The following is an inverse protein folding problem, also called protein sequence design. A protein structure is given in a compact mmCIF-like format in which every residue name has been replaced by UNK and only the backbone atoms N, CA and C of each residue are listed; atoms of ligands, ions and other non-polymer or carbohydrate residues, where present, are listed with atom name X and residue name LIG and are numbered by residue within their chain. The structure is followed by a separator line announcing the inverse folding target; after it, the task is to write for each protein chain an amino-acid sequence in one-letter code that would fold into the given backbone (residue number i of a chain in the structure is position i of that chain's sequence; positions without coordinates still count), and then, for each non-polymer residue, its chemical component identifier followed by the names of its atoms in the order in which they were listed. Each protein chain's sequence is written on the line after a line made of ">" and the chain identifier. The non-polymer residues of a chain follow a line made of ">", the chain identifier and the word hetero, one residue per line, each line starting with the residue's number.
data_IF_334637140248
#
_entry.id   IF_334637140248
#
_cell.length_a   1.000
_cell.length_b   1.000
_cell.length_c   1.000
_cell.angle_alpha   90.00
_cell.angle_beta   90.00
_cell.angle_gamma   90.00
#
_symmetry.space_group_name_H-M   'P 1'
#
loop_
_entity.id
_entity.type
_entity.pdbx_description
1 polymer ?
#
# COMPACT_ATOMS: atom_id res chain seq x y z
N UNK A 1 -83.28 4.62 -13.15
CA UNK A 1 -82.12 4.43 -12.12
C UNK A 1 -81.02 3.47 -12.39
N UNK A 2 -80.72 2.97 -13.48
CA UNK A 2 -79.46 1.72 -13.87
C UNK A 2 -78.45 2.68 -14.66
N UNK A 3 -78.23 3.75 -14.66
CA UNK A 3 -77.24 4.69 -15.49
C UNK A 3 -76.55 4.94 -14.34
N UNK A 4 -76.61 5.07 -13.02
CA UNK A 4 -75.49 5.57 -11.51
C UNK A 4 -74.79 4.68 -11.10
N UNK A 5 -75.01 3.57 -11.85
CA UNK A 5 -73.71 1.97 -10.79
C UNK A 5 -73.28 2.02 -11.70
N UNK A 6 -73.14 2.12 -13.06
CA UNK A 6 -72.04 1.44 -13.62
C UNK A 6 -70.94 3.21 -13.83
N UNK A 7 -71.08 4.20 -13.42
CA UNK A 7 -70.18 5.41 -13.52
C UNK A 7 -69.51 5.03 -11.87
N UNK A 8 -69.96 4.54 -10.68
CA UNK A 8 -69.43 4.42 -9.56
C UNK A 8 -68.41 3.00 -9.85
N UNK A 9 -68.60 2.17 -10.55
CA UNK A 9 -67.65 1.45 -10.69
C UNK A 9 -66.42 1.18 -11.75
N UNK A 10 -66.65 2.11 -12.86
CA UNK A 10 -65.86 2.86 -13.57
C UNK A 10 -64.43 3.18 -12.87
N UNK A 11 -65.09 4.58 -11.53
CA UNK A 11 -64.47 5.14 -11.12
C UNK A 11 -63.38 4.43 -9.92
N UNK A 12 -64.32 3.13 -9.56
CA UNK A 12 -63.70 2.67 -8.54
C UNK A 12 -62.42 1.08 -9.08
N UNK A 13 -62.29 0.93 -10.50
CA UNK A 13 -61.47 0.61 -11.11
C UNK A 13 -60.44 1.15 -11.22
N UNK A 14 -60.40 2.99 -11.90
CA UNK A 14 -58.95 3.58 -12.07
C UNK A 14 -58.36 3.74 -10.71
N UNK A 15 -59.16 3.89 -9.53
CA UNK A 15 -58.43 4.54 -8.38
C UNK A 15 -57.32 2.76 -7.82
N UNK A 16 -57.95 1.59 -8.33
CA UNK A 16 -56.71 0.49 -7.93
C UNK A 16 -55.45 0.50 -8.84
N UNK A 17 -55.60 1.43 -10.28
CA UNK A 17 -54.66 0.98 -11.02
C UNK A 17 -53.65 2.26 -10.91
N UNK A 18 -53.95 3.12 -9.72
CA UNK A 18 -52.85 4.50 -8.79
C UNK A 18 -51.84 3.60 -7.73
N UNK A 19 -52.26 1.93 -7.67
CA UNK A 19 -51.04 1.85 -6.54
C UNK A 19 -49.87 2.00 -6.70
N UNK A 20 -49.60 3.07 -6.33
CA UNK A 20 -48.17 3.31 -5.96
C UNK A 20 -46.83 1.52 -6.12
N UNK A 21 -46.61 1.64 -7.29
CA UNK A 21 -45.41 0.44 -7.25
C UNK A 21 -44.16 1.30 -7.29
N UNK A 22 -43.82 1.25 -5.84
CA UNK A 22 -42.87 2.34 -5.86
C UNK A 22 -41.59 1.39 -5.99
N UNK A 23 -40.84 1.57 -7.39
CA UNK A 23 -39.74 0.78 -7.67
C UNK A 23 -39.06 0.93 -6.65
N UNK A 24 -38.46 0.05 -5.54
CA UNK A 24 -37.63 0.11 -4.67
C UNK A 24 -35.91 0.38 -5.79
N UNK A 25 -35.69 0.73 -6.06
CA UNK A 25 -34.12 0.57 -7.03
C UNK A 25 -33.02 0.10 -6.27
N UNK A 26 -32.02 0.32 -6.71
CA UNK A 26 -31.00 -0.40 -6.62
C UNK A 26 -30.42 -0.28 -4.86
N UNK A 27 -30.26 -1.00 -4.28
CA UNK A 27 -29.80 -0.82 -3.04
C UNK A 27 -28.39 -1.57 -2.62
N UNK A 28 -27.68 -0.91 -2.61
CA UNK A 28 -26.30 -0.88 -2.06
C UNK A 28 -26.07 -1.51 -1.15
N UNK A 29 -25.46 -2.42 -0.21
CA UNK A 29 -25.14 -3.59 0.35
C UNK A 29 -23.68 -3.73 0.55
N UNK A 30 -23.16 -2.73 -0.71
CA UNK A 30 -21.22 -2.91 -0.65
C UNK A 30 -20.79 -2.40 0.68
N UNK A 31 -20.01 -3.07 0.97
CA UNK A 31 -19.24 -2.10 2.04
C UNK A 31 -18.09 -0.82 1.69
N UNK A 32 -17.66 0.26 2.15
CA UNK A 32 -16.64 0.92 1.98
C UNK A 32 -14.87 0.52 1.59
N UNK A 33 -13.96 1.20 1.49
CA UNK A 33 -12.52 0.72 1.50
C UNK A 33 -12.11 -0.58 0.98
N UNK A 34 -12.69 -1.02 -0.30
CA UNK A 34 -12.93 -2.03 -1.24
C UNK A 34 -11.90 -0.84 -2.74
N UNK A 35 -10.96 -1.94 -2.99
CA UNK A 35 -9.91 -1.60 -3.76
C UNK A 35 -9.99 -2.26 -5.06
N UNK A 36 -10.26 -2.07 -6.36
CA UNK A 36 -9.99 -2.87 -8.00
C UNK A 36 -8.83 -3.34 -7.82
N UNK A 37 -8.12 -4.60 -8.34
CA UNK A 37 -6.89 -5.44 -8.27
C UNK A 37 -6.21 -4.43 -9.56
N UNK A 38 -7.19 -4.09 -10.79
CA UNK A 38 -6.75 -3.26 -11.40
C UNK A 38 -6.23 -1.68 -11.47
N UNK A 39 -6.50 -1.76 -10.57
CA UNK A 39 -6.10 0.02 -9.51
C UNK A 39 -4.90 -0.29 -8.90
N UNK A 40 -4.66 -1.48 -8.59
CA UNK A 40 -2.99 -1.73 -8.48
C UNK A 40 -1.69 -2.08 -9.56
N UNK A 41 -2.47 -2.15 -10.67
CA UNK A 41 -1.20 -2.47 -11.56
C UNK A 41 -0.22 -1.59 -12.44
N UNK A 42 0.77 -1.77 -12.89
CA UNK A 42 1.84 -1.17 -13.44
C UNK A 42 2.84 -0.90 -12.11
N UNK A 43 3.93 0.00 -11.94
CA UNK A 43 5.00 0.92 -11.70
C UNK A 43 4.48 1.42 -10.13
N UNK A 44 4.52 1.28 -8.90
CA UNK A 44 4.14 1.99 -7.64
C UNK A 44 5.80 2.44 -7.16
N UNK A 45 5.90 4.16 -6.87
CA UNK A 45 7.23 4.71 -5.93
C UNK A 45 6.60 4.45 -4.35
N UNK A 46 7.23 4.26 -3.85
CA UNK A 46 7.26 3.89 -2.00
C UNK A 46 7.94 4.65 -1.39
N UNK A 47 7.87 5.39 -0.36
CA UNK A 47 8.16 6.27 0.77
C UNK A 47 8.05 6.08 1.57
N UNK A 48 9.20 5.66 2.60
CA UNK A 48 8.95 5.65 4.21
C UNK A 48 9.66 7.02 4.65
N UNK A 49 8.88 7.41 5.60
CA UNK A 49 8.92 8.42 6.19
C UNK A 49 8.37 8.89 7.50
N UNK A 50 9.52 8.91 8.54
CA UNK A 50 9.32 9.23 9.76
C UNK A 50 8.49 10.45 9.90
N UNK A 51 7.20 10.45 10.46
CA UNK A 51 6.03 11.97 10.47
C UNK A 51 6.07 12.41 12.37
N UNK A 52 6.34 11.05 13.02
CA UNK A 52 6.37 11.84 14.77
C UNK A 52 7.24 10.86 15.19
N UNK A 53 7.99 10.92 16.20
CA UNK A 53 9.00 10.65 16.84
C UNK A 53 8.92 11.12 18.60
N UNK A 54 9.35 11.00 19.95
CA UNK A 54 9.25 11.32 21.25
C UNK A 54 10.56 12.41 20.48
N UNK A 55 10.62 13.45 21.61
CA UNK A 55 11.86 14.32 21.16
C UNK A 55 13.07 13.71 22.18
N UNK A 56 12.71 12.27 22.89
CA UNK A 56 13.96 12.27 23.55
C UNK A 56 14.63 10.56 22.59
N UNK A 57 14.15 10.58 21.52
CA UNK A 57 14.17 9.16 21.01
C UNK A 57 15.52 8.93 20.14
N UNK A 58 16.27 8.38 20.34
CA UNK A 58 17.67 8.13 19.97
C UNK A 58 17.25 7.23 18.80
N UNK A 59 16.82 6.58 18.04
CA UNK A 59 17.14 5.78 17.03
C UNK A 59 16.04 6.33 15.78
N UNK A 60 15.30 7.23 15.51
CA UNK A 60 15.12 8.41 14.72
C UNK A 60 14.76 9.56 14.76
N UNK A 61 14.49 10.54 13.59
CA UNK A 61 13.89 12.04 13.73
C UNK A 61 13.23 12.24 13.15
N UNK A 62 11.85 12.83 13.48
CA UNK A 62 11.20 13.64 12.20
C UNK A 62 11.51 14.08 10.84
N UNK A 63 11.31 13.71 9.78
CA UNK A 63 11.66 13.77 8.59
C UNK A 63 12.83 12.67 7.95
N UNK A 64 13.16 12.04 9.15
CA UNK A 64 13.86 10.66 8.53
C UNK A 64 13.41 10.17 7.33
N UNK A 65 13.71 9.60 6.32
CA UNK A 65 13.52 9.14 5.01
C UNK A 65 14.12 7.71 4.71
N UNK A 66 13.45 6.99 4.35
CA UNK A 66 14.14 5.78 3.61
C UNK A 66 14.60 6.23 1.87
N UNK A 67 15.23 4.89 1.22
CA UNK A 67 16.13 5.44 0.32
C UNK A 67 14.85 5.30 -0.61
N UNK A 68 13.85 5.02 -1.06
CA UNK A 68 12.66 4.90 -1.69
C UNK A 68 12.68 3.58 -2.67
N UNK A 69 11.58 3.27 -3.11
CA UNK A 69 11.61 1.44 -3.30
C UNK A 69 10.61 1.90 -4.74
N UNK A 70 10.88 1.56 -5.86
CA UNK A 70 10.06 1.34 -6.87
C UNK A 70 9.29 -0.39 -6.94
N UNK A 71 8.05 -0.75 -6.92
CA UNK A 71 7.45 -1.44 -6.52
C UNK A 71 6.32 -1.95 -7.59
N UNK A 72 6.41 -3.32 -7.45
CA UNK A 72 5.17 -3.98 -8.61
C UNK A 72 3.96 -4.70 -7.75
N UNK A 73 3.07 -4.52 -7.26
CA UNK A 73 2.04 -5.06 -6.38
C UNK A 73 1.51 -6.13 -7.25
N UNK A 74 1.62 -7.72 -6.64
CA UNK A 74 1.30 -8.61 -6.93
C UNK A 74 0.04 -8.86 -5.79
N UNK A 75 -1.15 -9.66 -6.06
CA UNK A 75 -2.15 -9.25 -5.39
C UNK A 75 -1.72 -11.33 -4.82
N UNK A 76 -1.65 -12.03 -4.04
CA UNK A 76 -1.34 -13.46 -3.62
C UNK A 76 -3.56 -13.78 -2.95
N UNK A 77 -3.83 -14.89 -2.57
CA UNK A 77 -4.64 -15.23 -1.42
C UNK A 77 -4.99 -14.34 -0.22
N UNK A 78 -3.81 -14.46 0.13
CA UNK A 78 -4.21 -13.44 1.46
C UNK A 78 -3.08 -12.87 2.15
N UNK A 79 -2.50 -11.87 1.10
CA UNK A 79 -1.67 -11.40 0.72
C UNK A 79 -1.50 -9.85 -0.58
N UNK A 80 -1.09 -8.89 0.16
CA UNK A 80 -0.79 -8.22 -1.27
C UNK A 80 0.54 -7.72 -1.11
N UNK A 81 1.59 -8.57 -2.41
CA UNK A 81 2.72 -8.33 -1.79
C UNK A 81 3.87 -7.24 -2.99
N UNK A 82 4.38 -6.36 -2.25
CA UNK A 82 5.29 -5.29 -2.96
C UNK A 82 6.45 -6.00 -3.57
N UNK A 83 6.80 -6.23 -4.90
CA UNK A 83 7.96 -6.71 -5.21
C UNK A 83 8.75 -5.88 -5.76
N UNK A 84 10.23 -5.86 -5.50
CA UNK A 84 11.18 -4.57 -6.25
C UNK A 84 11.13 -4.76 -7.44
N UNK A 85 10.67 -3.45 -8.28
CA UNK A 85 10.82 -3.56 -9.62
C UNK A 85 12.21 -3.50 -10.52
N UNK A 86 13.02 -3.67 -9.64
CA UNK A 86 14.94 -3.51 -10.41
C UNK A 86 15.91 -4.50 -9.51
N UNK A 87 16.69 -4.87 -10.38
CA UNK A 87 17.71 -5.58 -10.01
C UNK A 87 18.51 -4.76 -8.57
N UNK A 88 18.47 -5.27 -7.39
CA UNK A 88 19.68 -4.51 -5.67
C UNK A 88 21.15 -4.36 -6.66
N UNK A 89 21.74 -5.58 -7.45
CA UNK A 89 22.78 -5.55 -7.50
C UNK A 89 22.42 -6.06 -9.06
N UNK A 90 23.33 -5.14 -9.82
CA UNK A 90 23.35 -5.16 -11.55
C UNK A 90 23.76 -6.54 -11.72
N UNK A 91 23.16 -7.08 -12.21
CA UNK A 91 23.57 -8.83 -12.71
C UNK A 91 23.62 -9.59 -12.03
N UNK A 92 23.14 -9.48 -10.65
CA UNK A 92 23.03 -10.89 -9.97
C UNK A 92 21.82 -11.30 -10.24
N UNK A 93 20.98 -11.01 -10.70
CA UNK A 93 19.38 -11.91 -10.96
C UNK A 93 20.36 -12.39 -11.65
N UNK A 94 20.45 -11.90 -13.06
CA UNK A 94 21.15 -12.91 -14.46
C UNK A 94 22.07 -14.02 -13.68
N UNK A 95 22.36 -13.89 -12.71
CA UNK A 95 23.53 -14.79 -12.35
C UNK A 95 22.52 -15.94 -11.85
N UNK A 96 22.14 -15.28 -10.70
CA UNK A 96 20.95 -16.60 -9.67
C UNK A 96 19.91 -17.33 -10.31
N UNK A 97 19.45 -16.70 -11.48
CA UNK A 97 18.51 -17.29 -12.53
C UNK A 97 18.88 -16.87 -14.06
N UNK A 98 19.59 -17.69 -14.57
CA UNK A 98 20.11 -17.71 -15.47
C UNK A 98 19.08 -17.89 -17.12
N UNK A 99 17.94 -18.77 -16.66
CA UNK A 99 17.30 -18.95 -17.35
C UNK A 99 15.71 -17.72 -17.26
N UNK A 100 15.40 -17.17 -16.04
CA UNK A 100 14.77 -15.84 -16.20
C UNK A 100 13.18 -16.61 -15.84
N UNK A 101 13.53 -17.42 -14.54
CA UNK A 101 12.18 -18.43 -14.25
C UNK A 101 11.47 -17.68 -13.10
N UNK A 102 12.31 -16.75 -12.42
CA UNK A 102 12.18 -15.56 -11.31
C UNK A 102 11.26 -14.43 -12.03
N UNK A 103 9.76 -14.10 -11.62
CA UNK A 103 9.40 -13.35 -12.59
C UNK A 103 9.25 -12.05 -11.45
N UNK A 104 9.94 -11.99 -10.42
CA UNK A 104 9.74 -11.04 -9.56
C UNK A 104 11.05 -10.62 -8.69
N UNK A 105 11.52 -9.41 -8.19
CA UNK A 105 12.64 -9.27 -7.22
C UNK A 105 11.86 -9.37 -6.28
N UNK A 106 12.99 -9.16 -5.00
CA UNK A 106 13.15 -9.30 -3.72
C UNK A 106 11.13 -8.60 -3.51
N UNK A 107 10.52 -9.16 -2.18
CA UNK A 107 9.40 -8.64 -1.82
C UNK A 107 9.78 -7.72 -0.63
N UNK A 108 9.50 -6.41 -0.77
CA UNK A 108 9.77 -5.18 0.06
C UNK A 108 8.52 -5.38 0.92
N UNK A 109 7.48 -5.32 0.55
CA UNK A 109 6.66 -5.23 1.74
C UNK A 109 5.46 -6.05 1.83
N UNK A 110 4.46 -6.66 2.27
CA UNK A 110 3.23 -7.12 2.31
C UNK A 110 1.96 -6.92 3.18
N UNK A 111 0.60 -7.02 2.51
CA UNK A 111 -0.19 -6.42 3.73
C UNK A 111 -1.01 -7.69 3.28
N UNK A 112 -1.70 -7.98 4.51
CA UNK A 112 -3.01 -8.92 4.54
C UNK A 112 -3.44 -8.61 3.99
N UNK A 113 -4.09 -9.60 2.54
CA UNK A 113 -5.85 -9.45 2.50
C UNK A 113 -6.51 -9.90 3.30
N UNK A 114 -8.10 -8.82 3.18
CA UNK A 114 -9.59 -9.62 4.16
C UNK A 114 -9.85 -10.44 3.62
N UNK A 115 -10.15 -10.01 2.08
CA UNK A 115 -11.13 -10.96 1.33
C UNK A 115 -11.08 -10.53 -0.42
N UNK A 116 -11.44 -11.15 -0.86
CA UNK A 116 -11.40 -11.40 -2.18
C UNK A 116 -12.79 -11.15 -2.76
N UNK A 117 -13.70 -10.26 -3.46
CA UNK A 117 -14.85 -10.59 -4.18
C UNK A 117 -15.31 -10.00 -5.16
N UNK A 118 -16.49 -9.63 -5.36
CA UNK A 118 -17.25 -9.08 -6.90
C UNK A 118 -18.80 -8.63 -6.71
N UNK A 119 -18.67 -7.15 -7.27
CA UNK A 119 -19.77 -6.52 -6.97
C UNK A 119 -20.60 -6.58 -8.13
N UNK A 120 -21.92 -7.25 -7.40
CA UNK A 120 -22.70 -7.92 -8.21
C UNK A 120 -24.21 -7.99 -7.66
N UNK A 121 -25.14 -7.89 -8.44
CA UNK A 121 -26.58 -8.37 -8.23
C UNK A 121 -26.80 -9.70 -7.58
N UNK A 122 -27.38 -9.71 -6.25
CA UNK A 122 -27.88 -10.84 -5.58
C UNK A 122 -28.35 -12.00 -5.88
N UNK A 123 -28.79 -12.80 -6.48
CA UNK A 123 -29.37 -13.64 -6.92
C UNK A 123 -30.16 -14.58 -6.70
N UNK A 124 -31.14 -15.18 -6.78
CA UNK A 124 -31.21 -16.65 -6.15
C UNK A 124 -30.50 -17.81 -6.74
N UNK A 125 -29.79 -18.99 -5.61
CA UNK A 125 -29.36 -19.73 -6.69
C UNK A 125 -30.21 -20.94 -6.84
N UNK A 126 -31.23 -20.65 -7.00
CA UNK A 126 -32.12 -22.28 -7.58
C UNK A 126 -32.68 -21.78 -8.66
N UNK A 127 -32.81 -20.56 -8.73
CA UNK A 127 -33.55 -19.88 -10.10
C UNK A 127 -32.62 -19.09 -10.97
N UNK A 128 -31.70 -18.28 -10.65
CA UNK A 128 -30.93 -17.65 -11.25
C UNK A 128 -31.30 -16.20 -11.32
N UNK A 129 -32.82 -15.66 -10.99
CA UNK A 129 -33.15 -14.38 -10.75
C UNK A 129 -32.49 -13.36 -9.98
N UNK A 130 -32.06 -12.51 -10.57
CA UNK A 130 -31.18 -11.37 -10.18
C UNK A 130 -32.50 -10.66 -9.20
N UNK A 131 -32.00 -9.72 -7.97
CA UNK A 131 -32.52 -9.49 -7.00
C UNK A 131 -32.10 -7.66 -7.42
N UNK A 132 -32.91 -6.65 -6.56
CA UNK A 132 -32.21 -5.61 -6.41
C UNK A 132 -31.57 -4.88 -5.79
N UNK A 133 -30.63 -6.15 -5.09
CA UNK A 133 -29.66 -5.89 -3.81
C UNK A 133 -28.48 -6.29 -4.34
N UNK A 134 -27.27 -5.01 -4.34
CA UNK A 134 -26.02 -5.16 -4.87
C UNK A 134 -25.37 -5.66 -3.82
N UNK A 135 -24.41 -6.65 -3.69
CA UNK A 135 -23.78 -7.06 -2.64
C UNK A 135 -22.42 -7.64 -3.13
N UNK A 136 -21.52 -8.04 -2.23
CA UNK A 136 -19.89 -8.76 -2.36
C UNK A 136 -20.19 -9.89 -2.23
N UNK A 137 -19.74 -11.11 -3.58
CA UNK A 137 -19.92 -12.24 -3.81
C UNK A 137 -18.14 -12.70 -3.89
N UNK A 138 -18.17 -13.57 -2.57
CA UNK A 138 -17.00 -14.04 -2.40
C UNK A 138 -17.13 -15.64 -2.61
N UNK A 139 -17.82 -16.52 -3.70
CA UNK A 139 -18.12 -17.69 -3.52
C UNK A 139 -17.86 -18.05 -4.87
N UNK A 140 -18.58 -17.32 -5.94
CA UNK A 140 -18.89 -17.68 -6.95
C UNK A 140 -17.41 -18.11 -8.32
N UNK A 141 -16.70 -17.27 -7.84
CA UNK A 141 -15.30 -17.27 -8.81
C UNK A 141 -14.29 -17.75 -8.10
N UNK A 142 -12.92 -17.93 -8.36
CA UNK A 142 -11.78 -17.99 -7.65
C UNK A 142 -11.21 -16.76 -7.33
N UNK A 143 -10.74 -16.91 -6.14
CA UNK A 143 -10.37 -15.49 -5.49
C UNK A 143 -9.06 -14.55 -6.49
N UNK A 144 -8.33 -15.00 -7.25
CA UNK A 144 -7.61 -14.77 -8.10
C UNK A 144 -8.42 -14.05 -9.61
N UNK A 145 -10.30 -14.45 -9.89
CA UNK A 145 -10.34 -13.99 -10.83
C UNK A 145 -11.02 -12.62 -10.23
N UNK A 146 -11.71 -12.48 -9.08
CA UNK A 146 -12.05 -11.60 -8.97
C UNK A 146 -11.68 -10.07 -8.72
N UNK A 147 -12.89 -9.04 -8.84
CA UNK A 147 -12.20 -8.03 -9.59
C UNK A 147 -11.72 -6.69 -8.61
N UNK A 148 -12.25 -6.99 -6.64
CA UNK A 148 -12.64 -6.16 -5.96
C UNK A 148 -11.52 -7.02 -4.74
N UNK A 149 -10.84 -6.30 -4.10
CA UNK A 149 -10.14 -6.66 -2.60
C UNK A 149 -10.29 -5.59 -1.53
N UNK A 150 -9.90 -6.13 -0.49
CA UNK A 150 -10.10 -5.57 0.71
C UNK A 150 -8.34 -6.14 1.67
N UNK A 151 -7.73 -4.69 1.23
CA UNK A 151 -6.62 -5.40 2.22
C UNK A 151 -6.19 -4.08 3.86
N UNK A 152 -5.78 -4.96 4.80
CA UNK A 152 -5.40 -4.08 5.46
C UNK A 152 -4.12 -3.36 5.98
N UNK A 153 -4.72 -2.32 5.36
CA UNK A 153 -3.48 -1.44 4.98
C UNK A 153 -2.71 -1.40 6.10
N UNK A 154 -3.43 -1.20 7.68
CA UNK A 154 -2.73 -0.59 8.68
C UNK A 154 -1.78 -1.93 9.34
N UNK A 155 -1.77 -3.17 8.61
CA UNK A 155 -0.31 -4.31 9.19
C UNK A 155 0.35 -4.24 7.99
N UNK A 156 1.59 -4.17 8.06
CA UNK A 156 2.42 -4.49 7.25
C UNK A 156 3.93 -5.52 7.68
N UNK A 157 4.01 -6.02 6.56
CA UNK A 157 5.12 -7.07 6.73
C UNK A 157 5.93 -6.60 5.67
N UNK A 158 7.34 -5.96 6.58
CA UNK A 158 8.39 -5.45 5.89
C UNK A 158 9.55 -6.13 5.53
N UNK A 159 10.41 -6.10 4.78
CA UNK A 159 11.94 -6.23 4.75
C UNK A 159 12.92 -5.57 5.36
N UNK A 160 13.40 -5.61 6.57
CA UNK A 160 14.05 -4.36 7.13
C UNK A 160 15.42 -4.35 6.74
N UNK A 161 15.95 -4.21 5.84
CA UNK A 161 17.23 -4.11 5.25
C UNK A 161 17.30 -2.45 4.61
N UNK A 162 16.05 -2.29 3.81
CA UNK A 162 15.99 -0.75 3.47
C UNK A 162 15.13 0.11 4.17
N UNK A 163 14.29 -0.09 5.07
CA UNK A 163 13.44 0.37 6.20
C UNK A 163 13.96 1.81 7.17
N UNK A 164 13.67 2.62 7.46
CA UNK A 164 14.29 3.50 8.60
C UNK A 164 14.65 3.11 9.59
N UNK A 165 13.65 1.73 9.84
CA UNK A 165 13.88 1.00 11.15
C UNK A 165 15.13 -0.05 10.71
N UNK A 166 16.15 -0.34 9.59
CA UNK A 166 16.91 -1.11 9.75
C UNK A 166 18.15 -1.26 10.73
N UNK A 167 18.19 -1.97 11.30
CA UNK A 167 19.17 -2.20 12.46
C UNK A 167 18.37 -2.46 14.03
N UNK A 168 16.97 -2.07 14.24
CA UNK A 168 16.11 -2.11 15.14
C UNK A 168 16.01 -3.54 15.67
N UNK A 169 16.45 -4.26 16.42
CA UNK A 169 16.71 -5.69 16.89
C UNK A 169 14.66 -5.82 17.42
N UNK A 170 14.31 -4.91 18.37
CA UNK A 170 13.42 -5.45 19.00
C UNK A 170 11.94 -4.12 18.58
N UNK A 171 11.34 -3.97 17.46
CA UNK A 171 10.22 -3.90 17.28
C UNK A 171 9.44 -4.32 16.97
N UNK A 172 7.94 -3.96 18.03
CA UNK A 172 6.63 -4.14 18.28
C UNK A 172 5.63 -3.19 17.24
N UNK A 173 5.53 -3.43 16.31
CA UNK A 173 4.27 -3.06 15.41
C UNK A 173 2.41 -2.91 16.25
N UNK A 174 2.46 -1.42 16.55
CA UNK A 174 0.81 -1.25 17.01
C UNK A 174 0.65 -0.44 15.95
N UNK A 175 -0.57 -2.16 15.39
CA UNK A 175 -1.47 -1.50 14.42
C UNK A 175 -2.61 -0.90 15.35
N UNK A 176 -2.96 0.64 15.19
CA UNK A 176 -4.06 1.38 15.39
C UNK A 176 -5.04 0.85 14.36
N UNK A 177 -5.44 0.35 14.39
CA UNK A 177 -6.89 -0.15 13.20
C UNK A 177 -8.39 0.72 13.24
N UNK A 178 -7.91 2.20 12.23
CA UNK A 178 -9.39 3.31 11.81
C UNK A 178 -10.33 2.96 12.78
N UNK A 179 -10.84 1.54 12.99
CA UNK A 179 -12.16 1.88 13.52
C UNK A 179 -12.32 2.03 14.55
N UNK A 180 -11.31 1.14 15.77
CA UNK A 180 -11.38 1.84 16.86
C UNK A 180 -10.98 3.56 17.25
N UNK A 181 -11.04 4.79 16.65
CA UNK A 181 -10.82 5.58 16.83
C UNK A 181 -11.23 6.60 16.30
N UNK A 182 -11.97 7.87 17.17
CA UNK A 182 -12.74 9.28 16.94
C UNK A 182 -11.51 9.97 15.50
N UNK A 183 -10.14 9.65 15.88
CA UNK A 183 -9.40 10.68 15.13
C UNK A 183 -9.37 10.83 14.05
N UNK A 184 -8.12 10.93 12.93
CA UNK A 184 -8.36 11.07 11.36
C UNK A 184 -7.95 9.59 11.18
N UNK A 185 -8.87 9.19 9.84
CA UNK A 185 -8.37 8.24 9.33
C UNK A 185 -6.70 7.72 9.11
N UNK A 186 -5.84 6.89 9.89
CA UNK A 186 -4.80 6.57 9.36
C UNK A 186 -3.89 6.12 7.99
N UNK A 187 -4.81 5.99 7.43
CA UNK A 187 -4.72 5.53 5.85
C UNK A 187 -5.84 6.78 5.00
N UNK A 188 -5.60 6.89 4.11
CA UNK A 188 -6.06 7.19 2.70
C UNK A 188 -5.56 6.90 1.52
N UNK A 189 -6.66 6.65 0.50
CA UNK A 189 -6.43 6.38 -0.88
C UNK A 189 -7.38 7.49 -1.74
N UNK A 190 -6.32 8.75 -3.07
CA UNK A 190 -6.48 8.69 -3.83
C UNK A 190 -6.70 8.44 -4.90
N UNK A 191 -7.75 8.87 -5.80
CA UNK A 191 -8.60 8.09 -7.27
C UNK A 191 -8.21 8.94 -7.84
N UNK A 192 -7.66 8.68 -8.97
CA UNK A 192 -7.91 9.32 -10.74
C UNK A 192 -9.35 9.67 -11.32
N UNK A 193 -9.59 10.74 -12.02
CA UNK A 193 -10.76 10.85 -12.71
C UNK A 193 -10.86 9.73 -13.57
N UNK A 194 -10.47 8.34 -13.47
CA UNK A 194 -10.95 7.09 -13.67
C UNK A 194 -11.65 6.18 -12.94
N UNK A 195 -11.45 6.59 -11.39
CA UNK A 195 -11.48 5.51 -10.50
C UNK A 195 -10.63 4.80 -9.81
N UNK A 196 -9.78 4.95 -10.64
CA UNK A 196 -8.48 4.30 -10.30
C UNK A 196 -7.12 4.92 -9.17
N UNK A 197 -6.79 3.82 -8.22
CA UNK A 197 -6.16 4.48 -6.99
C UNK A 197 -5.01 5.26 -7.94
N UNK A 198 -4.58 6.12 -7.37
CA UNK A 198 -3.36 7.31 -7.58
C UNK A 198 -2.14 7.42 -6.48
N UNK A 199 -2.64 7.73 -5.23
CA UNK A 199 -1.96 7.61 -4.16
C UNK A 199 -2.55 7.11 -3.25
N UNK A 200 -1.41 6.33 -2.31
CA UNK A 200 -2.28 5.55 -0.78
C UNK A 200 -1.06 5.93 0.09
N UNK A 201 -1.62 6.87 1.28
CA UNK A 201 -1.02 7.40 2.25
C UNK A 201 -1.38 6.37 3.23
N UNK A 202 -0.73 5.60 4.53
CA UNK A 202 -0.44 5.31 5.41
C UNK A 202 0.47 5.36 6.37
N UNK A 203 -0.47 5.47 8.28
CA UNK A 203 0.74 5.61 8.75
C UNK A 203 0.81 5.07 9.61
N UNK A 204 1.83 4.09 10.27
CA UNK A 204 2.26 3.09 10.69
C UNK A 204 2.59 3.11 12.14
N UNK A 205 2.14 3.36 13.01
CA UNK A 205 2.65 2.92 14.98
C UNK A 205 3.64 1.91 14.88
N UNK A 206 4.72 2.24 15.43
CA UNK A 206 5.71 1.43 15.99
C UNK A 206 6.22 2.11 17.37
N UNK A 207 6.30 0.56 18.39
CA UNK A 207 7.15 0.79 19.50
C UNK A 207 8.45 0.23 19.65
N UNK A 208 9.32 1.16 19.35
CA UNK A 208 10.49 0.65 19.42
C UNK A 208 11.43 0.06 20.41
N UNK A 209 12.48 -0.35 20.99
CA UNK A 209 13.10 0.02 22.40
C UNK A 209 14.71 -0.12 21.58
N UNK A 210 15.25 1.11 21.67
CA UNK A 210 16.50 1.43 21.05
C UNK A 210 17.66 0.49 22.21
N UNK A 211 18.49 -0.32 21.34
CA UNK A 211 19.65 -0.57 22.32
C UNK A 211 20.43 0.42 23.12
N UNK A 212 20.93 -0.39 24.47
CA UNK A 212 21.17 0.13 25.38
C UNK A 212 22.66 1.09 24.78
N UNK A 213 23.20 0.29 23.45
CA UNK A 213 24.56 0.61 23.33
C UNK A 213 24.42 1.92 22.48
N UNK A 214 23.13 2.05 21.50
CA UNK A 214 23.35 3.48 21.04
C UNK A 214 22.85 4.66 22.29
N UNK A 215 21.73 4.21 23.00
CA UNK A 215 21.79 5.17 23.75
C UNK A 215 22.78 6.15 24.78
N UNK A 216 23.93 5.16 25.20
CA UNK A 216 25.12 5.43 25.73
C UNK A 216 25.87 6.06 25.09
N UNK A 217 25.54 5.61 23.68
CA UNK A 217 26.72 6.52 22.54
C UNK A 217 25.96 7.16 22.73
N UNK A 218 25.04 8.13 22.10
CA UNK A 218 24.25 9.65 21.86
C UNK A 218 24.09 10.08 22.97
N UNK A 219 23.62 9.52 24.32
CA UNK A 219 23.70 10.60 25.75
C UNK A 219 24.84 10.54 26.24
N UNK A 220 25.90 9.11 26.33
CA UNK A 220 26.94 9.19 27.01
C UNK A 220 26.63 8.63 28.49
N UNK A 221 27.72 8.54 29.50
CA UNK A 221 27.53 7.65 30.83
C UNK A 221 27.52 9.21 31.62
N UNK A 222 26.33 9.37 32.64
CA UNK A 222 25.07 8.88 32.97
C UNK A 222 24.06 8.89 32.11
N UNK A 223 24.00 9.56 31.14
CA UNK A 223 22.75 9.63 30.18
C UNK A 223 22.45 10.83 30.37
N UNK A 224 22.92 11.56 30.95
CA UNK A 224 22.48 12.91 30.94
C UNK A 224 21.10 13.56 30.73
N UNK A 225 20.02 12.88 31.48
CA UNK A 225 18.51 12.64 31.59
C UNK A 225 18.00 12.13 30.62
N UNK A 226 18.38 11.59 29.43
CA UNK A 226 18.18 10.57 28.34
C UNK A 226 17.51 9.42 28.65
N UNK A 227 16.38 9.37 28.72
CA UNK A 227 15.34 8.06 28.63
C UNK A 227 16.07 7.08 27.40
N UNK A 228 16.20 5.40 28.05
CA UNK A 228 16.38 4.56 27.28
C UNK A 228 15.32 3.81 27.08
N UNK A 229 14.06 3.87 27.20
CA UNK A 229 12.88 3.38 27.29
C UNK A 229 12.66 2.67 26.02
N UNK A 230 11.16 2.34 25.83
CA UNK A 230 10.55 1.97 24.40
C UNK A 230 9.95 2.97 24.26
N UNK A 231 9.98 3.17 22.72
CA UNK A 231 9.58 4.87 22.31
C UNK A 231 8.51 4.79 21.07
N UNK A 232 7.49 5.62 21.18
CA UNK A 232 6.37 5.10 19.95
C UNK A 232 6.91 6.17 18.43
N UNK A 233 6.86 5.44 17.53
CA UNK A 233 7.78 6.46 16.71
C UNK A 233 6.36 6.05 15.30
N UNK A 234 5.85 7.15 14.63
CA UNK A 234 4.72 7.13 13.70
C UNK A 234 5.72 7.46 12.13
N UNK A 235 5.02 6.25 11.41
CA UNK A 235 6.00 6.33 9.86
C UNK A 235 5.06 5.88 8.96
N UNK A 236 5.06 7.22 7.82
CA UNK A 236 4.35 7.24 6.82
C UNK A 236 4.69 6.56 5.68
N UNK A 237 4.43 5.04 5.32
CA UNK A 237 4.31 5.03 3.92
C UNK A 237 3.42 5.29 2.90
N UNK A 238 4.10 6.27 2.31
CA UNK A 238 3.74 7.19 1.08
C UNK A 238 3.90 5.93 -0.40
N UNK A 239 2.86 5.53 -1.13
CA UNK A 239 2.77 5.02 -2.10
C UNK A 239 2.33 5.52 -3.39
N UNK A 240 2.65 5.95 -4.72
CA UNK A 240 2.43 6.66 -5.99
C UNK A 240 2.70 6.06 -6.60
N UNK A 241 1.55 6.20 -7.61
CA UNK A 241 1.57 5.28 -9.12
C UNK A 241 2.58 6.00 -9.71
N UNK A 242 3.56 5.39 -10.80
CA UNK A 242 4.49 5.76 -11.74
C UNK A 242 3.79 6.19 -12.53
N UNK A 243 3.59 7.32 -13.29
CA UNK A 243 3.51 7.70 -14.71
C UNK A 243 4.48 7.58 -15.64
N UNK A 244 4.22 7.49 -16.51
CA UNK A 244 5.06 7.40 -17.75
C UNK A 244 5.63 8.91 -17.78
N UNK A 245 6.97 8.62 -17.85
CA UNK A 245 8.22 10.00 -17.79
C UNK A 245 8.69 9.94 -19.31
N UNK A 246 8.82 10.83 -20.00
CA UNK A 246 10.00 10.89 -20.58
C UNK A 246 11.24 11.74 -20.05
N UNK A 247 11.59 11.43 -19.14
CA UNK A 247 12.49 11.89 -18.26
C UNK A 247 13.83 10.32 -18.66
N UNK A 248 14.79 10.78 -19.06
CA UNK A 248 16.38 10.18 -18.93
C UNK A 248 16.87 10.45 -18.05
N UNK A 249 17.60 9.78 -17.34
CA UNK A 249 18.63 10.05 -16.61
C UNK A 249 19.68 10.24 -16.64
N UNK A 250 20.29 11.44 -17.00
CA UNK A 250 21.50 12.21 -17.11
C UNK A 250 22.39 11.84 -16.76
N UNK A 251 23.66 10.88 -17.29
CA UNK A 251 24.87 10.33 -16.13
C UNK A 251 25.54 11.54 -16.10
N UNK A 252 25.78 12.16 -15.55
CA UNK A 252 27.34 13.13 -15.19
C UNK A 252 28.51 12.57 -15.04
N UNK A 253 29.09 12.71 -16.17
CA UNK A 253 30.53 12.38 -16.26
C UNK A 253 31.21 13.26 -15.00
N UNK A 254 32.54 12.35 -14.76
CA UNK A 254 33.71 12.80 -13.64
C UNK A 254 34.06 14.35 -13.66
N UNK A 255 34.06 14.88 -15.29
CA UNK A 255 34.50 16.13 -15.58
C UNK A 255 33.18 17.20 -15.38
N UNK A 256 32.08 16.46 -15.59
CA UNK A 256 30.63 17.46 -15.09
C UNK A 256 30.72 17.55 -13.50
N UNK A 257 31.14 16.25 -12.98
CA UNK A 257 30.66 16.75 -11.42
C UNK A 257 32.06 17.77 -10.88
N UNK A 258 33.17 17.94 -11.82
CA UNK A 258 33.90 18.62 -11.10
C UNK A 258 33.11 20.07 -10.75
N UNK A 259 32.49 20.73 -11.71
CA UNK A 259 31.65 21.91 -11.70
C UNK A 259 30.76 22.09 -10.95
N UNK A 260 30.01 20.97 -10.41
CA UNK A 260 29.12 21.24 -9.40
C UNK A 260 29.99 20.58 -7.82
N UNK A 261 31.07 20.04 -6.99
CA UNK A 261 31.66 19.85 -5.87
C UNK A 261 30.64 18.18 -5.57
N UNK A 262 31.38 18.13 -4.60
CA UNK A 262 31.12 16.10 -4.13
C UNK A 262 29.87 15.28 -4.47
N UNK A 263 29.53 15.49 -4.98
CA UNK A 263 27.99 14.08 -5.10
C UNK A 263 28.46 13.08 -5.39
N UNK A 264 29.38 12.81 -5.13
CA UNK A 264 30.01 11.16 -5.66
C UNK A 264 30.02 10.01 -4.54
N UNK A 265 29.20 9.48 -4.60
CA UNK A 265 29.04 8.14 -3.58
C UNK A 265 30.38 7.05 -3.97
N UNK A 266 31.58 6.74 -3.05
CA UNK A 266 32.93 5.65 -3.66
C UNK A 266 32.01 4.37 -3.11
N UNK A 267 32.08 3.47 -4.28
CA UNK A 267 31.97 2.02 -3.17
C UNK A 267 33.19 1.32 -4.16
N UNK A 268 33.75 0.78 -2.87
CA UNK A 268 35.19 0.21 -3.03
C UNK A 268 34.58 -1.58 -3.63
N UNK A 269 35.24 -1.77 -5.16
CA UNK A 269 34.98 -2.73 -5.65
C UNK A 269 36.60 -3.58 -5.29
N UNK A 270 36.69 -5.17 -5.58
CA UNK A 270 37.53 -5.57 -5.34
C UNK A 270 37.95 -6.52 -6.23
N UNK A 271 39.11 -6.09 -7.00
CA UNK A 271 39.90 -6.81 -8.16
C UNK A 271 40.91 -7.68 -7.84
N UNK A 272 40.47 -8.58 -8.11
CA UNK A 272 41.50 -10.05 -7.55
C UNK A 272 43.04 -9.89 -8.29
N UNK A 273 43.31 -8.86 -9.12
CA UNK A 273 44.43 -8.22 -9.83
C UNK A 273 45.39 -7.27 -9.14
N UNK A 274 44.36 -6.68 -8.50
CA UNK A 274 44.60 -5.04 -8.13
C UNK A 274 44.52 -4.94 -6.89
N UNK A 275 43.58 -5.65 -6.19
CA UNK A 275 42.80 -5.38 -4.90
C UNK A 275 41.88 -4.69 -4.22
N UNK A 276 41.52 -3.49 -3.47
CA UNK A 276 40.55 -3.15 -3.55
C UNK A 276 41.20 -1.47 -4.04
N UNK A 277 40.02 -1.22 -4.79
CA UNK A 277 40.15 -0.04 -5.56
C UNK A 277 38.84 0.87 -5.39
N UNK A 278 39.27 2.16 -5.45
CA UNK A 278 38.31 3.24 -5.12
C UNK A 278 36.95 4.02 -6.09
N UNK A 279 37.16 3.13 -7.61
CA UNK A 279 36.68 3.28 -8.32
C UNK A 279 35.79 1.58 -9.42
N UNK A 280 35.15 0.77 -8.86
CA UNK A 280 34.02 0.08 -9.65
C UNK A 280 33.19 1.30 -10.50
N UNK A 281 33.70 0.97 -11.47
CA UNK A 281 33.11 2.26 -12.56
C UNK A 281 32.00 1.42 -13.28
N UNK A 282 30.70 1.97 -12.85
CA UNK A 282 29.62 0.75 -13.07
C UNK A 282 28.89 2.60 -14.01
N UNK A 283 29.24 2.36 -15.20
CA UNK A 283 27.53 3.25 -15.91
C UNK A 283 26.79 2.53 -16.11
#
# INVERSE_FOLDING_TARGET
>A
MRASRLWILALSVSAIAAGCAQEVGDIDRTQPNRIAKSSLEGLWMVQQTVVNVNATAVSSFVGDEGSGQLVVFEPEEDQLVAYRAYEDIIGADALADPNGEVEHGSAQFAFPIQSHFDIQRQYNSSTGEQTNVISENSSDRHWNEREYMRVDWGNIVQNGSDAILAGVVDISEITIQPQDSTDEPTWFIEYDENGRADYIDVIHTYVIEPDYTECVLEFGIPLWGGDCGPERIEVRLSMMRVEESDYQPREYDDYEMNEFGWFQTHRVVYDQRYGSRDSGRIT
#
